data_IF_894829911517
#
_entry.id   IF_894829911517
#
_cell.length_a   1.000
_cell.length_b   1.000
_cell.length_c   1.000
_cell.angle_alpha   90.00
_cell.angle_beta   90.00
_cell.angle_gamma   90.00
#
_symmetry.space_group_name_H-M   'P 1'
#
loop_
_entity.id
_entity.type
_entity.pdbx_description
1 polymer ?
#
# COMPACT_ATOMS: atom_id res chain seq x y z
N UNK A 1 -17.95 -36.46 17.22
CA UNK A 1 -17.63 -35.02 17.15
C UNK A 1 -16.16 -35.06 16.78
N UNK A 2 -16.06 -34.53 15.54
CA UNK A 2 -14.23 -35.06 14.91
C UNK A 2 -14.04 -33.70 14.88
N UNK A 3 -13.11 -33.22 15.91
CA UNK A 3 -12.16 -31.29 15.81
C UNK A 3 -11.49 -31.17 14.38
N UNK A 4 -12.34 -30.38 13.44
CA UNK A 4 -11.74 -30.13 12.25
C UNK A 4 -10.01 -29.75 12.40
N UNK A 5 -9.27 -30.21 11.41
CA UNK A 5 -8.08 -29.86 11.45
C UNK A 5 -7.78 -28.29 11.14
N UNK A 6 -6.72 -28.14 12.13
CA UNK A 6 -6.08 -26.56 11.96
C UNK A 6 -5.24 -26.81 10.86
N UNK A 7 -5.81 -26.10 9.35
CA UNK A 7 -5.01 -26.30 8.49
C UNK A 7 -3.51 -25.77 8.84
N UNK A 8 -2.55 -26.48 8.73
CA UNK A 8 -1.53 -25.41 8.74
C UNK A 8 -0.45 -25.16 7.49
N UNK A 9 -1.52 -23.32 7.50
CA UNK A 9 -1.02 -22.87 6.42
C UNK A 9 0.14 -22.38 6.07
N UNK A 10 1.39 -23.36 5.32
CA UNK A 10 2.85 -22.60 5.00
C UNK A 10 2.43 -20.75 4.94
N UNK A 11 2.96 -20.12 5.83
CA UNK A 11 2.68 -18.84 5.66
C UNK A 11 4.04 -18.59 4.48
N UNK A 12 3.65 -17.98 3.35
CA UNK A 12 3.96 -17.51 1.86
C UNK A 12 4.54 -16.20 2.32
N UNK A 13 6.20 -16.67 2.33
CA UNK A 13 6.86 -15.57 2.55
C UNK A 13 6.88 -14.35 1.57
N UNK A 14 6.30 -12.81 1.53
CA UNK A 14 6.20 -12.28 0.71
C UNK A 14 7.57 -12.09 0.26
N UNK A 15 7.70 -11.32 -1.04
CA UNK A 15 9.82 -11.20 -0.81
C UNK A 15 9.18 -9.63 -0.31
N UNK A 16 10.81 -9.33 0.35
CA UNK A 16 10.91 -8.46 1.20
C UNK A 16 12.00 -7.85 0.89
N UNK A 17 12.01 -5.84 1.06
CA UNK A 17 13.26 -5.18 0.81
C UNK A 17 13.34 -4.65 1.92
N UNK A 18 14.78 -4.31 2.43
CA UNK A 18 15.01 -3.54 3.22
C UNK A 18 16.76 -2.62 3.17
N UNK A 19 16.23 -1.52 3.74
CA UNK A 19 17.44 -0.30 3.99
C UNK A 19 16.83 0.63 5.43
N UNK A 20 18.49 0.71 5.56
CA UNK A 20 18.57 1.53 6.47
C UNK A 20 18.84 0.58 7.90
N UNK A 21 19.18 1.05 8.86
CA UNK A 21 19.58 0.62 10.49
C UNK A 21 18.45 -0.36 11.00
N UNK A 22 18.74 -1.57 11.18
CA UNK A 22 17.58 -2.49 11.88
C UNK A 22 17.48 -1.74 13.54
N UNK A 23 18.72 -1.50 13.90
CA UNK A 23 17.99 -0.68 15.60
C UNK A 23 17.60 0.75 14.75
N UNK A 24 17.10 1.28 14.12
CA UNK A 24 15.88 2.01 13.89
C UNK A 24 14.84 2.16 13.87
N UNK A 25 13.76 3.04 14.14
CA UNK A 25 12.18 2.64 13.98
C UNK A 25 11.77 2.37 12.73
N UNK A 26 11.21 1.08 13.23
CA UNK A 26 10.66 0.76 11.10
C UNK A 26 9.20 1.00 10.47
N UNK A 27 9.64 1.58 9.23
CA UNK A 27 8.54 1.40 8.69
C UNK A 27 8.37 0.49 7.31
N UNK A 28 7.36 -0.05 7.26
CA UNK A 28 6.71 -1.14 6.46
C UNK A 28 6.38 0.00 4.91
N UNK A 29 6.68 -0.56 4.16
CA UNK A 29 5.66 0.12 2.69
C UNK A 29 5.06 -0.95 1.50
N UNK A 30 3.97 -0.51 1.74
CA UNK A 30 3.23 -1.17 0.93
C UNK A 30 2.42 -0.50 -0.27
N UNK A 31 2.84 -0.62 -1.26
CA UNK A 31 2.70 -0.66 -2.76
C UNK A 31 1.20 -0.58 -3.01
N UNK A 32 1.01 0.17 -3.86
CA UNK A 32 -0.59 0.60 -4.87
C UNK A 32 -0.62 -0.93 -6.11
N UNK A 33 -1.55 -1.22 -6.30
CA UNK A 33 -1.98 -2.32 -7.37
C UNK A 33 -1.01 -1.95 -8.77
N UNK A 34 -0.59 -3.16 -9.45
CA UNK A 34 0.10 -2.88 -10.18
C UNK A 34 1.76 -2.47 -9.89
N UNK A 35 1.98 -2.31 -9.03
CA UNK A 35 3.64 -1.30 -8.53
C UNK A 35 4.29 -3.00 -8.01
N UNK A 36 5.49 -2.82 -6.68
CA UNK A 36 6.22 -3.33 -6.30
C UNK A 36 6.95 -2.83 -5.05
N UNK A 37 7.21 -3.98 -4.68
CA UNK A 37 8.28 -3.25 -3.29
C UNK A 37 9.10 -2.38 -3.49
N UNK A 38 9.44 -2.32 -4.78
CA UNK A 38 11.01 -1.29 -5.38
C UNK A 38 10.45 0.06 -5.70
N UNK A 39 9.39 -0.23 -5.46
CA UNK A 39 8.82 1.52 -6.55
C UNK A 39 8.35 2.24 -5.35
N UNK A 40 9.02 2.63 -3.93
CA UNK A 40 9.36 3.48 -3.07
C UNK A 40 11.03 4.49 -3.16
N UNK A 41 11.83 4.69 -4.46
CA UNK A 41 13.37 5.01 -4.62
C UNK A 41 13.39 6.37 -3.78
N UNK A 42 12.39 7.16 -4.04
CA UNK A 42 12.32 8.78 -3.31
C UNK A 42 11.55 8.53 -1.38
N UNK A 43 11.14 7.72 -1.19
CA UNK A 43 10.93 7.24 0.26
C UNK A 43 12.61 6.67 0.76
N UNK A 44 12.71 5.87 0.09
CA UNK A 44 14.09 5.35 0.62
C UNK A 44 15.19 6.21 0.34
N UNK A 45 15.48 7.05 0.25
CA UNK A 45 16.75 8.17 0.01
C UNK A 45 16.16 8.83 1.02
N UNK A 46 14.91 9.08 1.26
CA UNK A 46 14.49 10.50 2.11
C UNK A 46 14.56 9.63 3.59
N UNK A 47 14.31 8.25 3.90
CA UNK A 47 14.24 7.58 5.21
C UNK A 47 14.96 6.64 5.79
N UNK A 48 16.05 6.68 4.52
CA UNK A 48 16.51 5.37 5.12
C UNK A 48 18.28 5.90 5.81
N UNK A 49 18.63 6.76 6.07
CA UNK A 49 19.37 7.89 7.24
C UNK A 49 18.73 7.67 8.50
N UNK A 50 17.47 7.74 8.99
CA UNK A 50 16.65 7.64 10.18
C UNK A 50 16.25 6.79 10.49
N UNK A 51 15.28 5.59 9.90
CA UNK A 51 14.23 4.58 9.74
C UNK A 51 14.90 3.16 9.31
N UNK A 52 14.74 2.15 9.44
CA UNK A 52 14.57 0.66 8.89
C UNK A 52 13.76 0.78 8.31
N UNK A 53 13.85 0.30 7.14
CA UNK A 53 12.84 0.56 5.88
C UNK A 53 12.36 -0.91 5.52
N UNK A 54 11.22 -1.60 5.34
CA UNK A 54 10.74 -2.78 4.86
C UNK A 54 10.01 -2.50 4.00
N UNK A 55 9.78 -3.08 2.59
CA UNK A 55 8.89 -2.67 1.43
C UNK A 55 8.90 -4.29 1.10
N UNK A 56 7.56 -4.76 0.77
CA UNK A 56 7.27 -5.79 0.52
C UNK A 56 6.59 -5.56 -1.25
N UNK A 57 6.86 -7.03 -1.74
CA UNK A 57 5.74 -7.16 -2.87
C UNK A 57 4.84 -7.58 -2.28
N UNK A 58 3.23 -7.11 -2.71
CA UNK A 58 1.81 -7.68 -1.90
C UNK A 58 1.85 -8.85 -3.48
N UNK A 59 1.25 -9.92 -2.11
CA UNK A 59 0.81 -11.19 -3.40
C UNK A 59 -0.07 -11.22 -4.72
N UNK A 60 0.27 -11.46 -5.59
CA UNK A 60 0.21 -10.95 -6.96
C UNK A 60 1.03 -10.31 -8.13
N UNK A 61 1.91 -9.57 -7.11
CA UNK A 61 2.85 -8.51 -7.50
C UNK A 61 4.63 -8.66 -7.30
N UNK A 62 4.81 -8.46 -7.91
CA UNK A 62 6.83 -8.60 -8.37
C UNK A 62 7.01 -9.86 -8.25
N UNK A 63 7.56 -10.56 -6.81
CA UNK A 63 8.63 -11.65 -6.97
C UNK A 63 7.80 -12.43 -5.57
N UNK A 64 6.73 -11.64 -5.21
CA UNK A 64 5.95 -12.57 -4.11
C UNK A 64 5.17 -13.59 -5.28
N UNK A 65 4.48 -14.83 -3.82
CA UNK A 65 3.56 -15.73 -4.68
C UNK A 65 2.59 -15.17 -5.35
N UNK A 66 2.23 -16.10 -6.28
CA UNK A 66 1.12 -15.75 -7.09
C UNK A 66 -0.47 -15.89 -6.19
N UNK A 67 -1.29 -15.95 -6.91
CA UNK A 67 -2.54 -16.26 -6.31
C UNK A 67 -2.87 -18.02 -6.49
N UNK A 68 -3.29 -19.17 -5.92
CA UNK A 68 -3.71 -20.13 -6.36
C UNK A 68 -5.44 -20.10 -6.95
N UNK A 69 -5.72 -20.96 -8.35
CA UNK A 69 -7.23 -20.69 -8.99
C UNK A 69 -8.19 -20.18 -7.50
N UNK A 70 -8.12 -21.43 -6.57
CA UNK A 70 -9.36 -21.18 -5.45
C UNK A 70 -9.03 -20.30 -5.00
N UNK A 71 -7.62 -19.30 -4.73
CA UNK A 71 -7.50 -18.14 -3.94
C UNK A 71 -7.92 -16.87 -4.96
N UNK A 72 -8.29 -16.58 -5.90
CA UNK A 72 -9.25 -15.70 -6.90
C UNK A 72 -10.38 -14.91 -6.67
N UNK A 73 -11.10 -15.91 -6.04
CA UNK A 73 -12.47 -15.23 -4.99
C UNK A 73 -12.54 -14.41 -3.69
N UNK A 74 -11.01 -14.69 -3.50
CA UNK A 74 -10.55 -13.97 -2.22
C UNK A 74 -9.53 -13.19 -1.83
N UNK A 75 -8.63 -12.66 -3.04
CA UNK A 75 -8.27 -12.25 -2.79
C UNK A 75 -7.85 -11.13 -1.77
N UNK A 76 -8.87 -10.13 -1.26
CA UNK A 76 -8.92 -9.91 -0.43
C UNK A 76 -8.47 -10.08 1.10
N UNK A 77 -9.03 -11.47 1.06
CA UNK A 77 -8.94 -11.99 2.32
C UNK A 77 -7.25 -12.52 2.63
N UNK A 78 -6.66 -12.82 1.71
CA UNK A 78 -5.18 -13.61 1.60
C UNK A 78 -4.68 -12.00 1.71
N UNK A 79 -5.05 -10.99 1.47
CA UNK A 79 -4.03 -9.96 0.86
C UNK A 79 -4.24 -9.19 2.48
N UNK A 80 -5.55 -9.55 2.85
CA UNK A 80 -5.29 -8.87 4.77
C UNK A 80 -4.45 -9.84 5.35
N UNK A 81 -4.86 -11.19 5.34
CA UNK A 81 -3.45 -12.19 5.97
C UNK A 81 -2.10 -12.23 5.75
N UNK A 82 -1.79 -11.89 4.64
CA UNK A 82 -0.53 -11.76 4.18
C UNK A 82 0.58 -10.68 5.10
N UNK A 83 -0.46 -9.30 5.15
CA UNK A 83 -0.52 -7.96 5.47
C UNK A 83 0.08 -8.07 7.15
N UNK A 84 -1.01 -9.05 8.13
CA UNK A 84 -1.45 -9.41 9.06
C UNK A 84 -0.02 -9.91 9.90
N UNK A 85 0.18 -11.62 8.99
CA UNK A 85 1.61 -11.84 8.97
C UNK A 85 2.91 -11.74 8.76
N UNK A 86 3.06 -10.73 7.85
CA UNK A 86 4.17 -9.81 8.04
C UNK A 86 4.40 -8.80 9.04
N UNK A 87 3.74 -8.03 9.52
CA UNK A 87 3.51 -7.13 10.81
C UNK A 87 3.64 -8.13 12.30
N UNK A 88 3.23 -9.00 12.06
CA UNK A 88 3.50 -10.06 13.40
C UNK A 88 4.46 -10.68 13.23
N UNK A 89 5.35 -10.34 12.08
CA UNK A 89 6.81 -11.17 12.26
C UNK A 89 7.95 -10.11 12.68
N UNK A 90 7.51 -8.66 13.01
CA UNK A 90 8.65 -7.75 13.53
C UNK A 90 8.44 -7.54 15.13
N UNK A 91 9.71 -7.12 15.70
CA UNK A 91 10.38 -6.97 16.76
C UNK A 91 9.20 -6.26 17.68
N UNK A 92 8.57 -5.04 16.67
CA UNK A 92 8.16 -4.01 17.36
C UNK A 92 6.96 -3.39 16.37
N UNK A 93 6.34 -3.01 16.89
CA UNK A 93 4.90 -2.49 15.53
C UNK A 93 5.76 -1.10 14.98
N UNK A 94 5.73 -0.99 13.59
CA UNK A 94 6.34 0.16 13.03
C UNK A 94 5.22 0.63 12.80
N UNK A 95 5.76 1.79 11.92
CA UNK A 95 4.78 2.67 11.37
C UNK A 95 4.55 2.11 9.47
N UNK A 96 3.15 2.13 9.36
CA UNK A 96 2.76 1.64 7.88
C UNK A 96 2.44 2.57 7.12
N UNK A 97 3.06 2.65 6.16
CA UNK A 97 2.89 3.81 4.87
C UNK A 97 2.60 2.83 3.46
N UNK A 98 1.30 3.11 3.00
CA UNK A 98 0.47 2.19 2.13
C UNK A 98 -0.11 3.05 0.98
N UNK A 99 0.02 2.63 0.27
CA UNK A 99 -0.43 3.79 -1.36
C UNK A 99 -1.52 2.88 -1.90
N UNK A 100 -2.47 3.72 -2.19
CA UNK A 100 -4.02 2.74 -3.09
C UNK A 100 -4.31 1.81 -2.22
N UNK A 101 -4.02 0.49 -2.80
CA UNK A 101 -4.20 -0.87 -2.87
C UNK A 101 -3.61 -1.26 -1.47
N UNK A 102 -2.39 -1.14 -0.63
CA UNK A 102 -1.63 -1.11 -0.03
C UNK A 102 -1.68 -0.13 1.39
N UNK A 103 -2.57 1.01 0.92
CA UNK A 103 -3.30 2.06 1.69
C UNK A 103 -4.38 1.01 2.63
N UNK A 104 -5.17 0.09 1.91
CA UNK A 104 -6.46 0.15 2.17
C UNK A 104 -6.24 -1.75 2.87
N UNK A 105 -4.75 -1.96 2.85
CA UNK A 105 -4.69 -3.39 3.44
C UNK A 105 -4.08 -2.56 5.27
N UNK A 106 -3.05 -1.52 4.51
CA UNK A 106 -2.63 -1.13 5.89
C UNK A 106 -3.36 -0.65 7.00
N UNK A 107 -4.58 0.01 6.69
CA UNK A 107 -5.95 0.57 7.35
C UNK A 107 -6.73 -0.66 7.77
N UNK A 108 -6.63 -1.76 6.77
CA UNK A 108 -7.70 -3.08 7.57
C UNK A 108 -7.06 -3.73 8.19
N UNK A 109 -5.43 -3.48 8.32
CA UNK A 109 -4.76 -4.53 9.52
C UNK A 109 -4.80 -3.82 10.45
N UNK A 110 -4.52 -2.75 10.83
CA UNK A 110 -4.91 -1.42 12.13
C UNK A 110 -6.20 -1.84 12.71
N UNK A 111 -7.16 -1.86 11.76
CA UNK A 111 -8.88 -1.98 12.50
C UNK A 111 -8.47 -2.94 12.72
N UNK A 112 -8.29 -4.54 12.26
CA UNK A 112 -8.07 -5.66 12.88
C UNK A 112 -6.92 -5.71 14.40
N UNK A 113 -5.81 -5.30 13.90
CA UNK A 113 -5.19 -5.83 15.28
C UNK A 113 -3.98 -4.44 15.19
N UNK A 114 -4.89 -3.60 15.93
CA UNK A 114 -3.97 -2.19 16.10
C UNK A 114 -2.71 -2.03 16.96
N UNK A 115 -2.23 -3.44 17.80
CA UNK A 115 -1.58 -3.65 18.55
C UNK A 115 -0.03 -3.77 17.64
N UNK A 116 -0.58 -4.19 16.26
CA UNK A 116 0.43 -4.75 15.51
C UNK A 116 1.33 -3.26 14.65
N UNK A 117 0.70 -2.19 14.91
CA UNK A 117 0.17 -0.99 14.01
C UNK A 117 1.11 -0.05 15.29
N UNK A 118 1.40 0.75 15.13
CA UNK A 118 2.27 2.14 15.71
C UNK A 118 1.68 3.47 15.18
N UNK A 119 1.71 3.47 13.75
CA UNK A 119 0.57 4.56 13.29
C UNK A 119 0.76 4.45 11.62
N UNK A 120 0.26 4.70 11.17
CA UNK A 120 -0.17 5.04 9.54
C UNK A 120 -0.42 6.27 8.82
N UNK A 121 0.53 6.25 7.98
CA UNK A 121 0.19 7.04 6.55
C UNK A 121 -0.19 6.23 5.28
N UNK A 122 -1.64 7.33 5.40
CA UNK A 122 -2.36 6.59 4.05
C UNK A 122 -2.13 7.76 2.97
N UNK A 123 -1.63 6.73 1.57
CA UNK A 123 -1.73 8.12 0.35
C UNK A 123 -2.56 7.19 -0.69
N UNK A 124 -3.77 7.82 -0.34
CA UNK A 124 -4.92 8.04 -1.79
C UNK A 124 -5.33 6.67 -1.31
N UNK A 125 -5.63 5.82 -0.23
CA UNK A 125 -5.62 4.66 -0.16
C UNK A 125 -7.30 4.02 -0.95
N UNK A 126 -7.35 2.55 -1.94
CA UNK A 126 -7.89 2.14 -2.72
C UNK A 126 -9.74 1.74 -1.78
N UNK A 127 -10.46 2.80 -1.89
CA UNK A 127 -11.84 2.67 -1.46
C UNK A 127 -12.56 1.27 -1.92
N UNK A 128 -13.14 0.19 -1.48
CA UNK A 128 -13.53 -0.54 -1.36
C UNK A 128 -15.33 -0.47 -2.16
N UNK A 129 -15.09 -0.84 -3.41
CA UNK A 129 -16.64 -0.97 -4.07
C UNK A 129 -18.05 -1.74 -3.88
N UNK A 130 -17.30 -2.58 -2.66
CA UNK A 130 -18.43 -3.54 -1.73
C UNK A 130 -18.94 -4.61 -2.70
N UNK A 131 -18.20 -4.48 -4.05
CA UNK A 131 -19.07 -5.66 -4.92
C UNK A 131 -18.36 -7.01 -4.81
N UNK A 132 -19.11 -8.06 -4.58
CA UNK A 132 -18.41 -9.67 -4.68
C UNK A 132 -17.87 -9.93 -5.53
N UNK A 133 -18.09 -9.75 -7.40
CA UNK A 133 -17.16 -9.56 -8.21
C UNK A 133 -16.67 -8.09 -8.92
N UNK A 134 -15.06 -8.66 -9.37
CA UNK A 134 -14.31 -7.75 -9.95
C UNK A 134 -15.60 -6.66 -10.97
N UNK A 135 -15.45 -5.76 -11.02
CA UNK A 135 -15.97 -4.20 -12.04
C UNK A 135 -15.46 -4.59 -13.06
N UNK A 136 -16.37 -4.93 -14.49
CA UNK A 136 -15.56 -5.65 -15.56
C UNK A 136 -14.95 -4.27 -16.42
N UNK A 137 -15.29 -3.26 -16.34
CA UNK A 137 -14.86 -1.91 -16.88
C UNK A 137 -13.48 -1.31 -16.03
N UNK A 138 -13.49 -1.85 -14.38
CA UNK A 138 -11.75 -1.35 -13.99
C UNK A 138 -10.99 -2.22 -14.57
N UNK A 139 -11.55 -3.96 -14.46
CA UNK A 139 -10.42 -5.11 -14.91
C UNK A 139 -10.17 -4.46 -16.42
N UNK A 140 -10.84 -4.14 -17.28
CA UNK A 140 -10.66 -3.76 -18.64
C UNK A 140 -9.69 -2.88 -18.65
N UNK A 141 -9.82 -1.70 -17.88
CA UNK A 141 -9.15 -0.57 -17.87
C UNK A 141 -7.45 -1.27 -17.53
N UNK A 142 -7.25 -1.87 -16.28
CA UNK A 142 -5.89 -2.44 -15.51
C UNK A 142 -5.12 -3.31 -16.66
N UNK A 143 -6.25 -4.49 -17.60
CA UNK A 143 -5.43 -5.04 -18.73
C UNK A 143 -5.14 -4.22 -19.96
N UNK A 144 -5.39 -3.22 -20.48
CA UNK A 144 -5.16 -2.50 -21.25
C UNK A 144 -3.77 -1.54 -20.29
N UNK A 145 -4.21 -1.20 -19.74
CA UNK A 145 -2.97 -0.39 -18.77
C UNK A 145 -2.13 -1.21 -18.55
N UNK A 146 -1.74 -2.48 -18.28
CA UNK A 146 -0.69 -3.45 -18.49
C UNK A 146 -0.58 -3.95 -19.90
N UNK A 147 -0.84 -3.73 -20.74
CA UNK A 147 -0.89 -4.39 -21.92
C UNK A 147 -0.23 -2.89 -22.74
N UNK A 148 -0.16 -1.77 -22.10
CA UNK A 148 1.03 -0.70 -22.25
C UNK A 148 2.28 -0.98 -22.75
N UNK A 149 2.38 -1.67 -21.32
CA UNK A 149 3.97 -2.21 -21.13
C UNK A 149 4.68 -3.71 -21.89
N UNK A 150 3.51 -3.56 -23.21
CA UNK A 150 4.31 -4.85 -24.01
C UNK A 150 5.80 -4.83 -24.62
N UNK A 151 6.03 -3.58 -25.02
CA UNK A 151 7.49 -3.16 -25.68
C UNK A 151 8.63 -2.92 -23.87
N UNK A 152 8.63 -3.81 -22.93
CA UNK A 152 9.12 -3.74 -22.13
C UNK A 152 9.11 -2.00 -20.80
N UNK A 153 7.94 -1.62 -21.12
CA UNK A 153 7.46 -0.26 -21.13
C UNK A 153 8.27 1.26 -20.64
N UNK A 154 9.50 0.89 -22.72
CA UNK A 154 10.11 1.84 -23.23
C UNK A 154 9.35 3.34 -23.39
N UNK A 155 8.07 3.01 -23.85
CA UNK A 155 6.91 3.75 -24.45
C UNK A 155 6.21 4.90 -23.38
N UNK A 156 5.84 3.78 -22.19
CA UNK A 156 5.38 4.85 -20.85
C UNK A 156 6.35 4.96 -19.95
N UNK A 157 7.34 4.64 -20.41
CA UNK A 157 8.91 6.03 -19.31
C UNK A 157 8.87 6.95 -20.27
N UNK A 158 9.20 7.03 -21.62
CA UNK A 158 9.11 8.03 -22.42
C UNK A 158 8.46 9.03 -22.41
N UNK A 159 6.93 8.89 -22.36
CA UNK A 159 6.01 9.52 -22.18
C UNK A 159 5.63 10.08 -20.70
N UNK A 160 6.16 9.43 -19.55
CA UNK A 160 6.38 9.78 -18.05
C UNK A 160 7.48 10.83 -18.26
N UNK A 161 8.68 10.93 -18.66
CA UNK A 161 9.45 11.61 -18.47
C UNK A 161 9.04 13.00 -19.02
N UNK A 162 8.59 12.89 -20.16
CA UNK A 162 7.66 13.84 -21.29
C UNK A 162 6.53 14.97 -20.56
N UNK A 163 5.57 14.19 -19.34
CA UNK A 163 4.46 14.80 -19.14
C UNK A 163 4.62 15.05 -17.90
N UNK A 164 4.91 14.04 -17.10
CA UNK A 164 5.17 14.11 -15.37
C UNK A 164 6.34 15.11 -14.99
N UNK A 165 6.51 14.96 -13.46
CA UNK A 165 7.13 15.68 -12.44
C UNK A 165 8.05 14.28 -11.88
N UNK A 166 7.89 12.89 -11.71
CA UNK A 166 8.29 11.97 -11.62
C UNK A 166 9.43 12.12 -11.45
N UNK A 167 10.42 11.49 -11.16
CA UNK A 167 12.28 11.44 -10.96
C UNK A 167 12.52 10.32 -11.51
N UNK A 168 13.05 10.16 -12.06
CA UNK A 168 13.97 9.16 -13.40
C UNK A 168 13.82 7.33 -12.76
N UNK A 169 14.22 7.79 -11.64
CA UNK A 169 14.42 6.13 -10.75
C UNK A 169 12.55 5.85 -10.47
N UNK A 170 11.75 6.76 -10.08
CA UNK A 170 10.30 6.26 -9.61
C UNK A 170 10.01 6.25 -11.20
N UNK A 171 10.30 6.55 -12.16
CA UNK A 171 9.55 6.21 -13.43
C UNK A 171 10.10 4.87 -13.94
N UNK A 172 11.29 4.30 -13.48
CA UNK A 172 12.32 3.02 -13.90
C UNK A 172 11.69 2.14 -13.41
N UNK A 173 11.38 2.13 -11.99
CA UNK A 173 10.81 1.33 -10.93
C UNK A 173 9.34 1.07 -11.14
N UNK A 174 8.51 2.17 -11.27
CA UNK A 174 7.14 1.64 -11.88
C UNK A 174 6.97 1.22 -13.41
N UNK A 175 7.77 0.98 -14.30
CA UNK A 175 7.38 0.75 -15.03
C UNK A 175 8.40 -0.55 -15.13
N UNK A 176 9.10 -0.94 -14.43
CA UNK A 176 9.61 -2.49 -14.43
C UNK A 176 8.58 -3.33 -13.58
N UNK A 177 8.03 -2.72 -12.71
CA UNK A 177 7.13 -3.84 -11.95
C UNK A 177 5.92 -4.36 -12.81
N UNK A 178 5.60 -3.31 -13.68
CA UNK A 178 4.32 -4.52 -14.93
C UNK A 178 4.18 -5.37 -15.11
N UNK A 179 5.53 -5.75 -15.54
CA UNK A 179 5.36 -7.33 -16.42
C UNK A 179 5.37 -8.00 -15.15
N UNK A 180 5.75 -7.70 -14.01
CA UNK A 180 5.61 -8.49 -12.91
C UNK A 180 4.30 -8.74 -11.93
N UNK A 181 3.13 -8.37 -12.84
CA UNK A 181 1.91 -8.31 -12.11
C UNK A 181 1.37 -9.43 -12.67
N UNK A 182 0.13 -10.38 -11.47
CA UNK A 182 -0.13 -11.74 -11.99
C UNK A 182 -1.40 -11.08 -12.55
N UNK A 183 -1.82 -11.58 -13.79
CA UNK A 183 -2.87 -11.12 -15.01
C UNK A 183 -4.34 -12.22 -14.33
N UNK A 184 -4.27 -13.41 -13.73
CA UNK A 184 -5.22 -13.95 -13.24
C UNK A 184 -5.73 -12.71 -11.75
N UNK A 185 -4.97 -12.69 -11.02
CA UNK A 185 -5.55 -11.44 -10.18
C UNK A 185 -6.12 -10.12 -10.46
N UNK A 186 -5.62 -9.55 -12.09
CA UNK A 186 -6.35 -8.24 -12.20
C UNK A 186 -7.58 -9.01 -12.81
N UNK A 187 -7.87 -10.09 -13.61
CA UNK A 187 -9.32 -10.66 -14.51
C UNK A 187 -9.81 -11.13 -13.53
N UNK A 188 -9.71 -11.85 -12.37
CA UNK A 188 -10.46 -12.87 -11.65
C UNK A 188 -10.65 -12.16 -10.14
N UNK A 189 -9.64 -11.38 -9.75
CA UNK A 189 -8.97 -11.28 -8.20
C UNK A 189 -9.25 -9.89 -7.57
N UNK A 190 -9.80 -9.54 -8.14
CA UNK A 190 -10.27 -7.85 -7.97
C UNK A 190 -11.51 -7.78 -6.90
N UNK A 191 -11.51 -8.05 -6.10
CA UNK A 191 -12.09 -8.44 -4.85
C UNK A 191 -11.44 -7.12 -3.68
N UNK A 192 -12.06 -6.15 -3.40
CA UNK A 192 -11.13 -5.04 -2.59
C UNK A 192 -12.38 -4.92 -0.95
N UNK A 193 -13.21 -6.14 -0.44
CA UNK A 193 -13.93 -5.94 0.32
C UNK A 193 -15.63 -5.93 0.78
N UNK A 194 -15.66 -5.02 1.38
CA UNK A 194 -17.30 -5.14 1.88
C UNK A 194 -17.52 -3.72 1.59
N UNK A 195 -17.05 -2.81 1.48
CA UNK A 195 -17.31 -1.41 1.01
C UNK A 195 -17.43 -0.43 2.10
N UNK A 196 -16.85 -1.31 3.67
CA UNK A 196 -17.23 -0.19 4.49
C UNK A 196 -16.05 0.52 4.85
N UNK A 197 -15.88 1.60 5.14
CA UNK A 197 -15.35 2.95 4.59
C UNK A 197 -14.92 3.72 5.73
N UNK A 198 -16.09 4.99 5.24
CA UNK A 198 -15.85 5.72 6.97
C UNK A 198 -15.73 5.41 7.89
N UNK A 199 -16.76 4.38 8.71
CA UNK A 199 -16.74 3.51 9.73
C UNK A 199 -15.32 3.27 10.18
N UNK A 200 -14.43 2.52 9.00
CA UNK A 200 -13.10 2.17 10.06
C UNK A 200 -12.19 3.07 9.89
N UNK A 201 -12.18 4.25 9.21
CA UNK A 201 -11.30 5.34 10.17
C UNK A 201 -11.65 5.38 11.41
N UNK A 202 -13.25 5.81 11.48
CA UNK A 202 -13.64 6.40 12.80
C UNK A 202 -13.51 5.37 14.10
N UNK A 203 -13.53 4.19 13.53
CA UNK A 203 -12.90 2.65 14.40
C UNK A 203 -11.66 2.56 14.83
N UNK A 204 -10.50 3.64 14.17
CA UNK A 204 -8.93 3.42 14.25
C UNK A 204 -8.64 3.55 16.07
N UNK A 205 -7.85 3.11 16.47
CA UNK A 205 -6.76 3.53 17.84
C UNK A 205 -5.47 3.78 17.94
N UNK A 206 -5.09 3.72 16.44
CA UNK A 206 -3.69 4.60 16.02
C UNK A 206 -4.11 5.78 15.65
N UNK A 207 -2.84 6.55 15.65
CA UNK A 207 -2.37 7.36 14.75
C UNK A 207 -2.19 7.17 13.10
N UNK A 208 -2.99 8.32 12.66
CA UNK A 208 -3.34 8.13 11.28
C UNK A 208 -3.25 9.13 10.76
N UNK A 209 -2.49 9.29 9.63
CA UNK A 209 -2.77 10.81 8.50
C UNK A 209 -2.30 10.23 7.23
N UNK A 210 -3.96 10.62 7.28
CA UNK A 210 -4.28 10.51 5.52
C UNK A 210 -4.23 11.46 4.79
N UNK A 211 -3.29 11.34 3.36
CA UNK A 211 -2.62 12.58 2.20
C UNK A 211 -3.39 11.85 1.19
N UNK A 212 -3.96 12.55 0.34
CA UNK A 212 -4.74 12.43 -0.92
C UNK A 212 -5.08 14.02 -1.78
N UNK A 213 -5.04 13.74 -2.74
CA UNK A 213 -5.53 14.47 -3.86
C UNK A 213 -7.08 15.07 -2.70
N UNK A 214 -6.93 17.09 -3.45
CA UNK A 214 -7.64 17.55 -2.93
C UNK A 214 -9.28 16.54 -3.55
N UNK A 215 -9.40 16.70 -5.03
CA UNK A 215 -10.60 15.64 -5.98
C UNK A 215 -10.39 14.44 -5.86
N UNK A 216 -9.79 13.61 -5.02
CA UNK A 216 -9.88 11.92 -5.16
C UNK A 216 -11.16 11.87 -4.66
N UNK A 217 -12.23 10.65 -5.59
CA UNK A 217 -12.85 9.95 -5.40
C UNK A 217 -12.62 8.72 -4.52
N UNK A 218 -11.67 8.28 -4.25
CA UNK A 218 -11.51 7.61 -3.46
C UNK A 218 -11.15 7.47 -1.97
N UNK A 219 -10.91 8.45 -1.33
CA UNK A 219 -10.47 9.28 -0.18
C UNK A 219 -12.38 9.85 0.70
N UNK A 220 -12.16 9.17 1.88
CA UNK A 220 -13.52 9.60 2.38
C UNK A 220 -13.88 10.61 2.46
N UNK A 221 -15.41 10.98 2.91
CA UNK A 221 -15.31 12.74 2.88
C UNK A 221 -14.81 12.90 4.24
N UNK A 222 -14.25 14.23 4.28
CA UNK A 222 -13.38 14.52 5.27
C UNK A 222 -14.84 15.01 6.84
N UNK A 223 -15.84 15.30 6.27
CA UNK A 223 -16.88 15.69 6.97
C UNK A 223 -17.38 14.58 7.73
N UNK A 224 -17.02 13.09 7.21
CA UNK A 224 -17.89 12.05 7.90
C UNK A 224 -16.59 11.37 9.10
N UNK A 225 -15.38 12.23 8.85
CA UNK A 225 -14.52 11.26 9.85
C UNK A 225 -13.89 12.31 10.82
N UNK A 226 -14.40 11.36 12.53
CA UNK A 226 -14.59 12.03 12.99
C UNK A 226 -13.84 12.09 14.58
N UNK A 227 -12.93 10.99 14.18
CA UNK A 227 -12.19 9.91 14.67
C UNK A 227 -10.45 11.15 14.58
N UNK A 228 -10.46 11.90 16.36
CA UNK A 228 -9.19 12.74 16.41
C UNK A 228 -7.98 12.35 16.26
N UNK A 229 -7.24 10.94 16.02
CA UNK A 229 -6.45 9.91 15.66
C UNK A 229 -6.14 10.07 14.17
N UNK A 230 -7.08 10.61 13.41
CA UNK A 230 -7.08 10.67 12.03
C UNK A 230 -7.24 11.97 11.29
N UNK A 231 -5.88 12.43 11.18
CA UNK A 231 -5.23 13.73 10.36
C UNK A 231 -5.18 13.44 8.64
N UNK A 232 -6.05 14.65 8.23
CA UNK A 232 -6.34 14.47 7.11
C UNK A 232 -5.60 15.49 5.93
N UNK A 233 -4.78 15.78 5.22
CA UNK A 233 -4.35 16.87 4.16
C UNK A 233 -4.62 16.40 3.33
N UNK A 234 -5.71 17.36 2.41
CA UNK A 234 -5.52 17.29 1.10
C UNK A 234 -4.67 18.01 -0.04
N UNK A 235 -3.71 17.81 -0.80
CA UNK A 235 -2.97 18.56 -1.72
C UNK A 235 -3.50 18.99 -3.17
N UNK A 236 -3.25 19.81 -3.77
CA UNK A 236 -4.06 20.41 -4.96
C UNK A 236 -2.80 20.06 -6.28
N UNK A 237 -3.36 20.41 -7.70
CA UNK A 237 -2.47 19.65 -8.37
C UNK A 237 -1.79 18.28 -8.56
N UNK A 238 -2.04 17.21 -7.70
CA UNK A 238 -1.56 16.10 -7.90
C UNK A 238 -2.60 15.19 -8.07
N UNK A 239 -2.29 13.90 -8.64
CA UNK A 239 -3.08 13.03 -9.09
C UNK A 239 -3.07 12.01 -8.13
N UNK A 240 -3.46 10.39 -8.00
CA UNK A 240 -3.96 9.22 -6.87
C UNK A 240 -2.28 9.22 -6.66
N UNK A 241 -0.82 9.49 -7.06
CA UNK A 241 0.35 8.77 -7.08
C UNK A 241 0.97 10.17 -5.83
N UNK A 242 0.20 10.50 -5.19
CA UNK A 242 0.74 11.94 -4.74
C UNK A 242 2.26 12.29 -4.18
N UNK A 243 2.63 11.20 -3.99
CA UNK A 243 4.64 11.18 -3.73
C UNK A 243 5.15 11.43 -5.02
N UNK A 244 4.87 10.93 -6.21
CA UNK A 244 5.81 10.89 -7.24
C UNK A 244 4.89 12.37 -7.66
N UNK A 245 3.85 12.59 -7.34
CA UNK A 245 3.11 13.95 -8.56
C UNK A 245 3.93 15.29 -7.68
N UNK A 246 3.92 15.24 -6.06
CA UNK A 246 4.98 15.80 -5.26
C UNK A 246 5.57 15.51 -4.48
N UNK A 247 6.53 15.31 -4.55
CA UNK A 247 7.64 14.43 -3.59
C UNK A 247 7.59 15.45 -1.85
N UNK A 248 7.62 16.74 -3.05
CA UNK A 248 8.20 17.90 -1.75
C UNK A 248 6.99 18.23 -0.86
N UNK A 249 5.86 18.43 -1.05
CA UNK A 249 4.76 18.49 -0.35
C UNK A 249 4.23 17.37 0.33
N UNK A 250 4.69 16.38 -0.32
CA UNK A 250 4.19 15.10 0.67
C UNK A 250 5.07 14.88 1.46
N UNK A 251 6.06 15.02 1.55
CA UNK A 251 7.04 14.90 2.75
C UNK A 251 7.20 16.00 4.01
N UNK A 252 6.62 17.29 3.24
CA UNK A 252 6.25 17.99 4.03
C UNK A 252 5.50 17.41 5.21
N UNK A 253 4.04 17.38 5.17
CA UNK A 253 3.37 16.45 6.05
C UNK A 253 3.88 15.13 6.54
N UNK A 254 4.11 14.42 5.77
CA UNK A 254 4.99 13.02 6.14
C UNK A 254 5.89 13.43 7.40
N UNK A 255 7.34 13.45 7.01
CA UNK A 255 7.92 13.36 8.12
C UNK A 255 8.27 14.20 9.16
N UNK A 256 7.31 15.14 9.78
CA UNK A 256 6.77 15.79 10.90
C UNK A 256 5.55 14.44 11.95
N UNK A 257 4.88 13.85 10.94
CA UNK A 257 4.17 13.04 11.82
C UNK A 257 5.18 11.86 11.89
N UNK A 258 6.07 10.96 10.97
CA UNK A 258 6.79 9.99 11.29
C UNK A 258 7.47 10.38 12.54
N UNK A 259 8.04 11.12 12.32
CA UNK A 259 8.84 11.89 13.85
C UNK A 259 7.95 11.70 14.98
N UNK A 260 6.65 12.13 14.95
CA UNK A 260 6.11 12.57 15.94
C UNK A 260 5.55 10.82 16.65
N UNK A 261 5.49 10.35 15.48
CA UNK A 261 4.86 8.46 16.22
C UNK A 261 5.89 7.88 16.70
N UNK A 262 7.09 7.96 16.02
CA UNK A 262 7.83 7.48 16.48
C UNK A 262 9.25 7.94 17.66
N UNK A 263 8.86 9.01 18.08
CA UNK A 263 9.27 9.94 19.39
C UNK A 263 9.17 8.68 20.23
N UNK A 264 10.20 8.66 21.20
CA UNK A 264 10.18 7.46 22.33
C UNK A 264 10.40 6.39 22.25
N UNK A 265 10.80 6.03 21.38
CA UNK A 265 11.08 4.67 20.67
C UNK A 265 12.64 4.25 21.17
N UNK A 266 12.88 3.26 22.49
CA UNK A 266 14.21 3.41 22.34
C UNK A 266 15.04 2.85 21.58
N UNK A 267 16.22 3.32 21.09
CA UNK A 267 17.05 3.02 20.53
C UNK A 267 17.90 1.64 21.10
N UNK A 268 17.42 0.38 20.48
CA UNK A 268 17.93 -1.05 20.81
C UNK A 268 19.33 -1.42 20.44
#
# INVERSE_FOLDING_TARGET
MTAAGCDSRSVSELQRYSWGETSNPTIVLLHGLTDAGTTWPDAVRRWQGGYHLIAVDLRGHGRSPRFEPDQLTRCYQWWLSDTLDLLSTLDSAPVVVGHSLGGLFALRAAAARPELVRGLVLEDPARPPGAPTPDPEFVAMNEAFLDSFADGGQTQRDRMRAESRWAADEIDQWAASKPLVDRAMIHDGLTLGDGTWEPVFNGLTVPTLLVAPTDSPMAPDPALITNPLVQQVRLDGVGHTVRRDDAQAYHAVVDPFLAAVTAGSPAR
#
